data_IF_700476177433
#
_entry.id   IF_700476177433
#
_cell.length_a   1.000
_cell.length_b   1.000
_cell.length_c   1.000
_cell.angle_alpha   90.00
_cell.angle_beta   90.00
_cell.angle_gamma   90.00
#
_symmetry.space_group_name_H-M   'P 1'
#
loop_
_entity.id
_entity.type
_entity.pdbx_description
1 polymer ?
#
# COMPACT_ATOMS: atom_id res chain seq x y z
N UNK A 1 -17.62 2.26 14.69
CA UNK A 1 -16.56 0.91 14.39
C UNK A 1 -15.13 1.83 13.77
N UNK A 2 -14.11 1.67 14.33
CA UNK A 2 -12.59 1.58 13.56
C UNK A 2 -12.85 1.11 12.22
N UNK A 3 -12.01 1.83 11.20
CA UNK A 3 -11.85 0.79 10.15
C UNK A 3 -10.75 0.37 10.14
N UNK A 4 -10.40 -0.27 8.84
CA UNK A 4 -9.49 -1.73 9.05
C UNK A 4 -8.32 -1.40 7.10
N UNK A 5 -7.39 -2.15 7.18
CA UNK A 5 -7.01 -2.23 5.68
C UNK A 5 -7.79 -2.46 4.88
N UNK A 6 -8.83 -3.61 5.34
CA UNK A 6 -9.76 -4.53 4.18
C UNK A 6 -10.75 -2.88 4.26
N UNK A 7 -11.07 -3.01 4.43
CA UNK A 7 -12.36 -1.09 4.28
C UNK A 7 -11.80 -0.35 3.55
N UNK A 8 -10.06 -0.31 3.26
CA UNK A 8 -9.67 0.74 2.40
C UNK A 8 -9.79 -0.05 0.74
N UNK A 9 -9.37 -1.28 1.17
CA UNK A 9 -9.63 -2.06 -0.21
C UNK A 9 -10.96 -2.43 -1.22
N UNK A 10 -11.85 -2.75 -0.23
CA UNK A 10 -13.61 -2.72 -0.42
C UNK A 10 -13.68 -1.33 -1.16
N UNK A 11 -13.64 0.10 -0.15
CA UNK A 11 -13.96 1.40 -0.80
C UNK A 11 -13.23 1.46 -1.80
N UNK A 12 -11.72 1.32 -2.22
CA UNK A 12 -11.28 0.81 -3.66
C UNK A 12 -12.07 0.31 -4.98
N UNK A 13 -12.52 -1.13 -4.56
CA UNK A 13 -13.32 -1.34 -5.69
C UNK A 13 -14.82 -0.70 -5.82
N UNK A 14 -14.97 0.02 -5.14
CA UNK A 14 -16.92 0.56 -5.37
C UNK A 14 -16.45 1.71 -5.72
N UNK A 15 -15.36 2.39 -5.69
CA UNK A 15 -14.71 3.67 -6.45
C UNK A 15 -14.23 3.44 -8.25
N UNK A 16 -14.19 2.11 -8.44
CA UNK A 16 -13.49 1.59 -9.31
C UNK A 16 -14.64 1.19 -9.96
N UNK A 17 -15.88 1.10 -9.45
CA UNK A 17 -17.12 0.67 -10.94
C UNK A 17 -17.45 1.89 -11.56
N UNK A 18 -17.42 3.13 -10.70
CA UNK A 18 -17.96 4.32 -11.21
C UNK A 18 -16.69 4.71 -12.57
N UNK A 19 -17.44 5.68 -13.59
CA UNK A 19 -16.58 5.70 -15.03
C UNK A 19 -16.09 7.31 -15.06
N UNK A 20 -15.95 7.83 -13.89
CA UNK A 20 -15.44 9.23 -13.63
C UNK A 20 -13.76 8.97 -13.29
N UNK A 21 -13.18 9.71 -13.64
CA UNK A 21 -11.84 10.17 -13.52
C UNK A 21 -11.63 10.80 -11.59
N UNK A 22 -12.62 11.20 -11.04
CA UNK A 22 -12.26 11.31 -9.68
C UNK A 22 -12.15 10.29 -8.82
N UNK A 23 -13.59 9.42 -9.08
CA UNK A 23 -13.51 8.35 -8.53
C UNK A 23 -12.47 7.26 -8.75
N UNK A 24 -11.52 7.24 -10.00
CA UNK A 24 -10.79 6.82 -10.17
C UNK A 24 -9.19 6.82 -9.47
N UNK A 25 -9.50 8.20 -9.76
CA UNK A 25 -8.01 8.68 -8.77
C UNK A 25 -8.35 8.20 -6.96
N UNK A 26 -9.48 8.43 -6.98
CA UNK A 26 -9.65 7.78 -5.49
C UNK A 26 -9.77 6.53 -5.10
N UNK A 27 -9.99 5.70 -6.12
CA UNK A 27 -9.78 4.33 -5.98
C UNK A 27 -8.02 3.49 -5.98
N UNK A 28 -7.36 3.78 -6.77
CA UNK A 28 -5.85 4.02 -6.63
C UNK A 28 -5.41 4.47 -5.16
N UNK A 29 -6.21 5.50 -4.92
CA UNK A 29 -5.19 6.21 -3.21
C UNK A 29 -6.15 5.62 -2.45
N UNK A 30 -7.37 4.60 -2.35
CA UNK A 30 -7.68 3.57 -1.20
C UNK A 30 -7.29 2.56 -1.50
N UNK A 31 -6.49 1.81 -2.66
CA UNK A 31 -5.47 1.21 -2.97
C UNK A 31 -4.37 1.05 -2.07
N UNK A 32 -3.53 2.66 -2.19
CA UNK A 32 -2.87 2.64 -1.53
C UNK A 32 -2.83 2.61 -0.05
N UNK A 33 -3.15 3.27 0.15
CA UNK A 33 -3.70 3.30 2.07
C UNK A 33 -4.52 2.30 2.42
N UNK A 34 -4.76 0.80 1.76
CA UNK A 34 -5.32 -0.37 2.22
C UNK A 34 -3.49 -1.38 2.18
N UNK A 35 -2.75 -0.88 1.47
CA UNK A 35 -1.70 -1.83 1.32
C UNK A 35 -0.88 -1.01 2.97
N UNK A 36 -0.85 0.25 3.09
CA UNK A 36 -0.14 1.47 4.27
C UNK A 36 -0.73 0.39 5.75
N UNK A 37 -2.00 0.83 5.31
CA UNK A 37 -2.47 0.05 6.35
C UNK A 37 -2.38 -1.42 7.29
N UNK A 38 -2.37 -2.36 5.88
CA UNK A 38 -1.93 -3.19 5.99
C UNK A 38 0.02 -3.65 6.46
N UNK A 39 0.78 -3.17 6.09
CA UNK A 39 2.09 -2.88 6.49
C UNK A 39 2.15 -2.89 7.68
N UNK A 40 1.66 -1.39 7.93
CA UNK A 40 1.49 -0.79 9.50
C UNK A 40 1.19 -1.76 10.40
N UNK A 41 0.08 -2.74 10.05
CA UNK A 41 -0.45 -3.91 11.20
C UNK A 41 -0.17 -5.17 11.05
N UNK A 42 0.71 -5.12 9.86
CA UNK A 42 1.39 -6.86 9.98
C UNK A 42 2.66 -6.05 10.48
N UNK A 43 4.25 -5.12 10.91
CA UNK A 43 5.25 -5.14 11.62
C UNK A 43 5.05 -5.14 12.75
N UNK A 44 5.93 -5.51 13.60
CA UNK A 44 6.09 -5.58 15.05
C UNK A 44 7.21 -4.44 15.65
N UNK A 45 7.91 -3.91 14.38
CA UNK A 45 8.71 -3.37 15.45
C UNK A 45 9.36 -1.65 14.50
N UNK A 46 8.12 -1.29 13.82
CA UNK A 46 8.03 -0.08 13.12
C UNK A 46 8.79 0.70 14.13
N UNK A 47 9.41 2.09 14.17
CA UNK A 47 10.02 3.30 15.05
C UNK A 47 8.88 4.30 15.06
N UNK A 48 8.03 4.47 15.91
CA UNK A 48 7.28 5.79 16.28
C UNK A 48 7.83 7.15 15.17
N UNK A 49 7.72 7.16 14.17
CA UNK A 49 7.94 8.35 13.21
C UNK A 49 6.67 9.58 13.82
N UNK A 50 7.81 10.80 13.22
CA UNK A 50 7.15 12.08 14.04
C UNK A 50 6.53 12.71 12.80
N UNK A 51 6.73 12.29 11.36
CA UNK A 51 6.69 12.59 10.35
C UNK A 51 6.54 12.20 8.87
N UNK A 52 6.68 12.55 8.00
CA UNK A 52 6.89 11.14 7.20
C UNK A 52 6.39 9.89 6.73
N UNK A 53 4.89 9.38 7.70
CA UNK A 53 4.90 7.97 8.20
C UNK A 53 5.12 7.12 6.63
N UNK A 54 4.59 7.55 5.76
CA UNK A 54 4.23 6.85 4.54
C UNK A 54 6.28 6.50 4.06
N UNK A 55 6.74 7.66 3.89
CA UNK A 55 7.67 7.02 3.28
C UNK A 55 9.34 6.84 4.22
N UNK A 56 8.77 7.09 5.82
CA UNK A 56 9.76 6.44 6.85
C UNK A 56 9.15 4.85 7.02
N UNK A 57 8.07 3.78 6.71
CA UNK A 57 7.08 2.69 6.57
C UNK A 57 8.00 2.37 5.52
N UNK A 58 8.16 2.92 4.21
CA UNK A 58 9.05 2.04 2.76
C UNK A 58 10.36 2.11 3.51
N UNK A 59 11.21 3.12 3.52
CA UNK A 59 12.38 3.13 4.06
C UNK A 59 12.62 1.94 5.19
N UNK A 60 11.80 1.86 6.33
CA UNK A 60 12.07 0.61 7.23
C UNK A 60 12.24 -0.71 6.50
N UNK A 61 11.13 -0.88 5.66
CA UNK A 61 10.96 -2.36 5.00
C UNK A 61 11.72 -2.33 3.80
N UNK A 62 12.85 -1.36 3.05
CA UNK A 62 13.61 -1.51 2.28
C UNK A 62 14.95 -1.70 2.43
N UNK A 63 14.96 -1.32 3.78
CA UNK A 63 16.48 -1.17 4.43
C UNK A 63 16.91 -2.77 5.40
N UNK A 64 17.53 -3.47 5.01
CA UNK A 64 17.58 -4.76 6.32
C UNK A 64 18.31 -4.42 7.32
N UNK A 65 19.11 -3.52 7.54
CA UNK A 65 19.38 -2.76 9.12
C UNK A 65 18.32 -2.47 9.78
N UNK A 66 17.33 -1.52 9.20
CA UNK A 66 15.92 -0.84 9.82
C UNK A 66 14.90 -2.21 10.53
N UNK A 67 14.61 -2.79 9.68
CA UNK A 67 13.74 -3.88 9.48
C UNK A 67 14.40 -5.13 10.61
N UNK A 68 15.99 -5.11 11.02
CA UNK A 68 16.06 -6.32 11.62
C UNK A 68 15.44 -6.88 12.71
N UNK A 69 14.90 -6.62 13.53
CA UNK A 69 13.45 -6.98 14.52
C UNK A 69 12.64 -7.56 14.15
N UNK A 70 12.34 -7.60 12.50
CA UNK A 70 10.53 -8.26 12.28
C UNK A 70 11.36 -9.48 12.25
N UNK A 71 9.98 -10.26 12.95
CA UNK A 71 10.34 -12.09 12.20
C UNK A 71 9.95 -12.83 11.26
N UNK A 72 10.30 -11.70 10.17
CA UNK A 72 9.86 -12.01 8.48
C UNK A 72 11.34 -11.66 8.16
N UNK A 73 11.93 -12.74 6.89
CA UNK A 73 12.79 -12.85 6.16
C UNK A 73 12.85 -11.51 5.35
N UNK A 74 13.98 -10.69 5.86
CA UNK A 74 14.52 -9.25 5.26
C UNK A 74 14.14 -9.36 3.64
N UNK A 75 14.27 -9.81 2.57
CA UNK A 75 13.56 -10.26 1.19
C UNK A 75 12.82 -9.99 1.13
N UNK A 76 12.21 -10.39 1.99
CA UNK A 76 10.04 -10.47 1.13
C UNK A 76 10.02 -8.97 2.26
N UNK A 77 10.83 -8.71 2.97
CA UNK A 77 10.00 -7.21 3.69
C UNK A 77 10.47 -5.90 2.42
N UNK A 78 11.54 -6.65 1.69
CA UNK A 78 12.22 -5.43 0.86
C UNK A 78 11.19 -5.73 -0.83
N UNK A 79 10.84 -6.84 -0.66
CA UNK A 79 9.65 -6.78 -1.87
C UNK A 79 8.53 -5.95 -1.38
N UNK A 80 8.25 -6.29 -0.30
CA UNK A 80 6.85 -5.69 -0.16
C UNK A 80 6.93 -3.75 0.17
N UNK A 81 8.13 -3.61 0.63
CA UNK A 81 8.52 -2.13 0.43
C UNK A 81 8.46 -1.55 -0.87
N UNK A 82 9.15 -2.27 -1.62
CA UNK A 82 9.37 -1.66 -3.30
C UNK A 82 7.80 -1.35 -3.86
N UNK A 83 6.88 -2.93 -3.29
CA UNK A 83 5.53 -2.76 -4.03
C UNK A 83 4.69 -1.37 -3.56
N UNK A 84 5.00 -1.66 -1.97
CA UNK A 84 4.47 0.04 -1.19
C UNK A 84 4.97 1.34 -2.15
N UNK A 85 6.52 1.29 -1.98
CA UNK A 85 6.79 2.69 -2.89
C UNK A 85 6.37 2.87 -3.61
N UNK A 86 6.22 1.88 -5.28
CA UNK A 86 6.07 2.00 -6.20
C UNK A 86 4.08 2.86 -6.52
N UNK A 87 3.76 2.13 -5.58
CA UNK A 87 1.91 2.61 -5.05
C UNK A 87 1.98 3.75 -4.53
N UNK A 88 2.73 4.28 -3.58
CA UNK A 88 2.53 5.55 -3.17
C UNK A 88 3.25 6.30 -4.31
N UNK A 89 3.51 6.39 -5.30
CA UNK A 89 4.47 7.26 -6.60
C UNK A 89 2.97 7.55 -7.43
N UNK A 90 2.26 6.15 -7.64
CA UNK A 90 0.94 6.13 -8.14
C UNK A 90 -0.32 6.72 -7.46
N UNK A 91 -0.45 6.43 -6.54
CA UNK A 91 -1.01 7.66 -5.34
C UNK A 91 -0.84 8.60 -5.74
N UNK A 92 0.88 9.51 -5.37
CA UNK A 92 0.95 10.67 -5.60
C UNK A 92 0.66 11.48 -7.15
N UNK A 93 1.05 10.92 -8.57
CA UNK A 93 -0.01 10.78 -9.93
C UNK A 93 -1.57 11.27 -9.38
N UNK A 94 -1.98 10.31 -8.73
CA UNK A 94 -3.50 10.16 -8.94
C UNK A 94 -3.83 11.97 -8.33
N UNK A 95 -3.43 11.34 -6.82
CA UNK A 95 -4.17 12.47 -5.85
C UNK A 95 -3.06 14.14 -6.43
N UNK A 96 -2.19 14.08 -6.56
CA UNK A 96 -2.18 15.74 -6.74
C UNK A 96 -1.19 15.99 -8.08
N UNK A 97 -1.33 15.21 -9.12
CA UNK A 97 -0.86 15.71 -10.65
C UNK A 97 -2.55 15.96 -11.55
N UNK A 98 -3.30 16.39 -10.70
CA UNK A 98 -4.26 17.00 -11.80
C UNK A 98 -4.66 17.61 -12.86
N UNK A 99 -3.62 18.14 -13.42
CA UNK A 99 -3.63 18.51 -14.56
C UNK A 99 -2.61 17.93 -15.62
N UNK A 100 -1.86 17.21 -15.28
CA UNK A 100 -0.93 16.43 -16.07
C UNK A 100 -1.48 15.14 -16.44
N UNK A 101 -1.86 14.85 -15.84
CA UNK A 101 -1.96 13.29 -15.55
C UNK A 101 -3.41 12.53 -16.03
N UNK A 102 -4.31 12.06 -17.38
CA UNK A 102 -5.08 11.45 -17.30
C UNK A 102 -5.27 10.14 -16.56
N UNK A 103 -5.90 10.14 -15.44
CA UNK A 103 -6.07 8.41 -14.63
C UNK A 103 -7.29 8.02 -15.33
N UNK A 104 -6.71 6.36 -15.97
CA UNK A 104 -7.45 5.87 -16.86
C UNK A 104 -7.91 4.86 -15.41
N UNK A 105 -9.32 3.92 -16.12
CA UNK A 105 -9.68 2.88 -15.34
C UNK A 105 -8.54 1.59 -15.04
N UNK A 106 -8.16 1.06 -16.14
CA UNK A 106 -7.10 0.43 -16.03
C UNK A 106 -5.87 0.42 -14.73
N UNK A 107 -5.19 2.04 -14.68
CA UNK A 107 -4.50 2.22 -14.07
C UNK A 107 -4.95 2.03 -12.41
N UNK A 108 -6.55 2.21 -11.86
CA UNK A 108 -7.21 2.00 -10.84
C UNK A 108 -7.11 0.64 -11.16
N UNK A 109 -7.42 -0.42 -11.73
CA UNK A 109 -8.14 -1.91 -11.62
C UNK A 109 -6.19 -2.68 -11.19
N UNK A 110 -5.48 -1.90 -12.15
CA UNK A 110 -4.00 -2.32 -11.44
C UNK A 110 -3.59 -2.36 -9.90
N UNK A 111 -3.96 -0.56 -9.54
CA UNK A 111 -3.87 -0.70 -8.60
C UNK A 111 -4.36 -1.13 -7.45
N UNK A 112 -5.89 -1.52 -7.69
CA UNK A 112 -6.44 -2.80 -7.18
C UNK A 112 -5.96 -4.02 -6.70
N UNK A 113 -5.74 -4.64 -8.30
CA UNK A 113 -4.58 -6.15 -8.40
C UNK A 113 -3.57 -5.87 -7.39
N UNK A 114 -2.56 -5.26 -7.65
CA UNK A 114 -0.94 -4.66 -6.79
C UNK A 114 -1.79 -4.57 -5.55
N UNK A 115 -2.69 -4.09 -4.91
CA UNK A 115 -2.91 -4.34 -3.13
C UNK A 115 -3.47 -6.10 -3.04
N UNK A 116 -4.66 -6.12 -3.78
CA UNK A 116 -4.77 -7.87 -3.54
C UNK A 116 -3.11 -8.81 -3.25
N UNK A 117 -2.87 -8.61 -4.50
CA UNK A 117 -1.27 -9.52 -4.09
C UNK A 117 -0.71 -9.24 -2.99
N UNK A 118 -0.47 -7.90 -3.01
CA UNK A 118 0.14 -7.47 -1.52
C UNK A 118 -0.27 -8.09 -0.30
N UNK A 119 -1.46 -7.88 -0.38
CA UNK A 119 -2.67 -8.58 0.80
C UNK A 119 -2.30 -10.28 0.79
N UNK A 120 -2.21 -10.81 -0.06
CA UNK A 120 -1.96 -12.11 -0.34
C UNK A 120 -0.51 -12.52 0.47
N UNK A 121 0.58 -11.75 -0.23
CA UNK A 121 2.40 -12.19 0.11
C UNK A 121 2.15 -11.77 1.42
N UNK A 122 1.38 -10.80 2.40
CA UNK A 122 1.24 -10.77 3.70
C UNK A 122 0.44 -11.98 4.00
N UNK A 123 -0.36 -12.37 3.95
CA UNK A 123 -1.18 -13.37 4.53
C UNK A 123 0.04 -14.94 4.41
N UNK A 124 0.55 -15.17 3.59
CA UNK A 124 1.44 -16.34 3.49
C UNK A 124 2.79 -15.91 4.05
N UNK A 125 3.48 -14.25 4.15
CA UNK A 125 4.36 -14.13 5.51
C UNK A 125 3.67 -14.31 6.73
N UNK A 126 2.59 -14.20 7.18
CA UNK A 126 2.10 -14.42 8.63
C UNK A 126 2.02 -16.05 8.77
N UNK A 127 1.40 -16.58 7.97
CA UNK A 127 1.58 -18.06 8.24
C UNK A 127 2.38 -19.12 7.69
N UNK A 128 3.93 -18.16 7.13
CA UNK A 128 4.83 -19.02 7.72
C UNK A 128 5.81 -18.92 8.64
N UNK A 129 5.18 -18.40 9.81
CA UNK A 129 6.12 -17.53 10.79
C UNK A 129 7.02 -18.83 11.04
N UNK A 130 8.56 -18.61 11.16
CA UNK A 130 9.59 -18.89 11.29
C UNK A 130 10.38 -19.11 12.88
#
# INVERSE_FOLDING_TARGET
MAINSRDFLYIARQLCIQDDEASLRSAISRAYYAMFHEAMQSLNCVPEYTCNHHGNLIGYMITPAECKGEPFRKRDLQGLGYSLKQMREARNKADYHITDVMVSRDMAEQSISTAERYFTQWANLKSTRA
#
